data_IF_257801398648
#
_entry.id   IF_257801398648
#
_cell.length_a   1.000
_cell.length_b   1.000
_cell.length_c   1.000
_cell.angle_alpha   90.00
_cell.angle_beta   90.00
_cell.angle_gamma   90.00
#
_symmetry.space_group_name_H-M   'P 1'
#
loop_
_entity.id
_entity.type
_entity.pdbx_description
1 polymer ?
#
# COMPACT_ATOMS: atom_id res chain seq x y z
N UNK A 1 5.76 -44.69 -17.52
CA UNK A 1 4.92 -45.03 -16.57
C UNK A 1 5.00 -46.46 -16.17
N UNK A 2 5.15 -47.05 -14.97
CA UNK A 2 5.33 -48.40 -14.10
C UNK A 2 4.01 -49.17 -14.05
N UNK A 3 3.57 -50.34 -14.62
CA UNK A 3 2.01 -51.04 -14.28
C UNK A 3 3.00 -51.68 -13.30
N UNK A 4 2.22 -51.94 -12.02
CA UNK A 4 2.84 -52.76 -11.03
C UNK A 4 1.64 -54.12 -10.86
N UNK A 5 2.15 -55.49 -11.21
CA UNK A 5 1.68 -56.97 -11.53
C UNK A 5 2.02 -57.57 -10.03
N UNK A 6 1.31 -57.62 -9.22
CA UNK A 6 1.17 -58.43 -7.89
C UNK A 6 0.65 -60.48 -8.20
N UNK A 7 1.48 -60.81 -8.10
CA UNK A 7 1.30 -61.94 -8.52
C UNK A 7 1.32 -63.19 -7.38
N UNK A 8 0.59 -63.75 -6.52
CA UNK A 8 0.65 -64.64 -5.46
C UNK A 8 0.69 -66.39 -5.48
N UNK A 9 0.72 -66.18 -7.10
CA UNK A 9 0.80 -68.00 -7.68
C UNK A 9 1.73 -67.91 -9.51
N UNK A 10 2.52 -66.70 -9.59
CA UNK A 10 2.36 -66.74 -11.02
C UNK A 10 1.07 -66.59 -11.80
N UNK A 11 1.17 -65.35 -12.94
CA UNK A 11 0.37 -65.30 -13.79
C UNK A 11 1.51 -64.83 -14.99
N UNK A 12 2.34 -65.34 -15.23
CA UNK A 12 3.48 -64.84 -16.85
C UNK A 12 2.48 -64.32 -17.76
N UNK A 13 1.11 -64.94 -17.85
CA UNK A 13 0.19 -64.67 -18.69
C UNK A 13 -0.29 -62.80 -18.18
N UNK A 14 -0.50 -62.28 -17.11
CA UNK A 14 -0.38 -60.90 -16.65
C UNK A 14 0.43 -60.13 -17.61
N UNK A 15 1.56 -60.26 -17.14
CA UNK A 15 2.33 -59.70 -17.67
C UNK A 15 2.82 -59.67 -19.04
N UNK A 16 2.49 -61.05 -19.45
CA UNK A 16 2.33 -61.33 -21.23
C UNK A 16 0.99 -60.47 -21.15
N UNK A 17 0.02 -60.50 -21.10
CA UNK A 17 -1.65 -59.36 -21.13
C UNK A 17 -0.90 -58.12 -21.49
N UNK A 18 -0.30 -57.49 -20.21
CA UNK A 18 0.32 -55.83 -19.95
C UNK A 18 1.10 -55.91 -21.61
N UNK A 19 2.04 -56.82 -21.51
CA UNK A 19 2.87 -56.24 -22.80
C UNK A 19 2.31 -56.22 -24.21
N UNK A 20 1.37 -57.29 -23.89
CA UNK A 20 0.57 -57.21 -25.64
C UNK A 20 -0.52 -56.37 -25.48
N UNK A 21 -0.88 -55.47 -24.74
CA UNK A 21 -1.23 -54.20 -25.05
C UNK A 21 -0.61 -52.98 -25.16
N UNK A 22 0.20 -53.24 -24.59
CA UNK A 22 1.49 -52.26 -24.69
C UNK A 22 2.00 -52.09 -26.15
N UNK A 23 2.46 -53.24 -26.71
CA UNK A 23 2.58 -53.19 -28.25
C UNK A 23 1.79 -52.95 -28.88
N UNK A 24 0.23 -53.63 -29.27
CA UNK A 24 -0.56 -52.75 -29.66
C UNK A 24 -0.67 -51.46 -29.61
N UNK A 25 -0.12 -50.60 -28.44
CA UNK A 25 -0.27 -49.14 -28.61
C UNK A 25 1.16 -48.37 -28.94
N UNK A 26 2.43 -49.40 -29.81
CA UNK A 26 2.83 -48.78 -29.96
C UNK A 26 4.21 -48.45 -28.34
N UNK A 27 3.95 -49.06 -27.67
CA UNK A 27 4.89 -48.82 -26.35
C UNK A 27 6.03 -49.88 -26.22
N UNK A 28 7.22 -49.24 -25.52
CA UNK A 28 8.17 -50.58 -25.09
C UNK A 28 7.49 -50.89 -23.75
N UNK A 29 8.24 -52.06 -23.60
CA UNK A 29 8.36 -52.85 -22.35
C UNK A 29 9.72 -53.00 -21.75
N UNK A 30 9.31 -52.57 -20.51
CA UNK A 30 10.49 -53.36 -19.29
C UNK A 30 10.21 -53.93 -18.43
N UNK A 31 10.55 -55.74 -17.75
CA UNK A 31 10.04 -56.17 -16.69
C UNK A 31 11.04 -56.75 -15.52
N UNK A 32 10.55 -56.58 -14.32
CA UNK A 32 11.32 -56.06 -13.29
C UNK A 32 10.63 -57.60 -12.40
N UNK A 33 11.50 -58.62 -11.93
CA UNK A 33 11.08 -59.20 -11.22
C UNK A 33 11.43 -58.93 -9.66
N UNK A 34 10.75 -59.26 -8.82
CA UNK A 34 10.86 -59.12 -7.41
C UNK A 34 10.22 -60.43 -6.75
N UNK A 35 10.44 -60.41 -4.70
CA UNK A 35 9.93 -60.95 -4.20
C UNK A 35 8.48 -61.15 -4.18
N UNK A 36 7.40 -61.86 -5.25
CA UNK A 36 6.03 -61.51 -4.74
C UNK A 36 5.28 -61.18 -5.56
N UNK A 37 6.05 -59.95 -6.35
CA UNK A 37 5.40 -58.92 -7.54
C UNK A 37 6.57 -59.17 -8.77
N UNK A 38 5.84 -58.38 -9.93
CA UNK A 38 6.29 -58.19 -11.40
C UNK A 38 6.41 -56.94 -11.43
N UNK A 39 7.24 -55.99 -11.95
CA UNK A 39 6.64 -55.00 -12.00
C UNK A 39 7.16 -54.59 -13.70
N UNK A 40 5.93 -54.14 -15.14
CA UNK A 40 6.06 -53.59 -16.32
C UNK A 40 6.31 -52.36 -16.16
N UNK A 41 7.73 -51.93 -16.64
CA UNK A 41 7.42 -50.74 -16.77
C UNK A 41 7.13 -50.34 -18.54
N UNK A 42 6.61 -49.36 -18.80
CA UNK A 42 5.87 -48.80 -19.92
C UNK A 42 6.99 -47.93 -20.46
N UNK A 43 7.77 -47.74 -21.65
CA UNK A 43 8.41 -46.58 -22.38
C UNK A 43 7.52 -45.62 -23.19
N UNK A 44 7.39 -44.52 -22.94
CA UNK A 44 6.42 -43.56 -23.68
C UNK A 44 4.97 -42.55 -22.89
N UNK A 45 4.50 -42.31 -23.36
CA UNK A 45 3.16 -41.29 -23.03
C UNK A 45 2.05 -42.05 -23.48
N UNK A 46 1.60 -42.15 -22.01
CA UNK A 46 0.68 -43.57 -21.73
C UNK A 46 -0.94 -43.54 -22.38
N UNK A 47 -1.79 -43.52 -23.42
CA UNK A 47 -2.86 -43.12 -23.25
C UNK A 47 -3.94 -43.60 -21.80
N UNK A 48 -4.78 -42.33 -21.84
CA UNK A 48 -5.46 -42.94 -20.52
C UNK A 48 -6.53 -44.13 -20.97
N UNK A 49 -6.88 -44.24 -22.14
CA UNK A 49 -7.96 -45.64 -22.44
C UNK A 49 -7.17 -47.00 -22.73
N UNK A 50 -5.56 -46.45 -23.17
CA UNK A 50 -4.81 -47.50 -22.39
C UNK A 50 -4.49 -48.12 -20.86
N UNK A 51 -4.54 -46.91 -20.13
CA UNK A 51 -4.23 -47.66 -18.55
C UNK A 51 -5.98 -47.79 -18.24
N UNK A 52 -6.87 -47.54 -18.31
CA UNK A 52 -8.29 -48.61 -18.39
C UNK A 52 -8.37 -49.80 -18.55
N UNK A 53 -7.55 -50.22 -19.65
CA UNK A 53 -7.58 -51.55 -20.07
C UNK A 53 -6.54 -52.59 -19.38
N UNK A 54 -5.61 -51.90 -18.81
CA UNK A 54 -4.53 -52.33 -18.05
C UNK A 54 -4.93 -52.98 -16.74
N UNK A 55 -5.83 -51.79 -15.65
CA UNK A 55 -6.39 -52.50 -14.55
C UNK A 55 -7.50 -53.25 -14.76
N UNK A 56 -8.06 -53.52 -15.85
CA UNK A 56 -9.20 -54.70 -15.95
C UNK A 56 -8.40 -56.09 -16.38
N UNK A 57 -7.00 -56.15 -16.62
CA UNK A 57 -6.10 -57.38 -16.76
C UNK A 57 -6.48 -58.38 -15.20
N UNK A 58 -6.51 -59.47 -15.43
CA UNK A 58 -6.71 -59.97 -14.28
C UNK A 58 -5.23 -60.16 -13.45
N UNK A 59 -4.97 -59.76 -12.59
CA UNK A 59 -3.59 -60.44 -11.77
C UNK A 59 -3.10 -58.95 -11.90
N UNK A 60 -3.12 -57.91 -12.62
CA UNK A 60 -2.99 -56.55 -12.46
C UNK A 60 -3.47 -55.51 -10.62
N UNK A 61 -2.56 -55.32 -9.66
CA UNK A 61 -2.66 -54.73 -9.03
C UNK A 61 -2.89 -53.37 -9.15
N UNK A 62 -2.09 -52.51 -9.03
CA UNK A 62 -1.92 -51.29 -9.20
C UNK A 62 -0.84 -50.85 -11.18
N UNK A 63 -1.67 -49.50 -11.53
CA UNK A 63 -1.19 -49.04 -12.59
C UNK A 63 -0.71 -47.47 -12.13
N UNK A 64 1.01 -47.31 -12.09
CA UNK A 64 1.67 -46.50 -10.97
C UNK A 64 2.48 -45.48 -12.07
N UNK A 65 1.71 -44.43 -11.99
CA UNK A 65 2.60 -43.09 -12.78
C UNK A 65 2.36 -43.14 -14.12
N UNK A 66 2.61 -41.78 -14.35
CA UNK A 66 1.40 -41.30 -16.03
C UNK A 66 0.19 -40.98 -15.53
N UNK A 67 0.26 -39.82 -13.88
CA UNK A 67 -0.88 -38.91 -14.77
C UNK A 67 -0.18 -37.75 -15.42
N UNK A 68 -0.80 -38.57 -16.64
CA UNK A 68 -1.47 -37.16 -17.92
C UNK A 68 -1.99 -37.03 -16.79
N UNK A 69 -2.17 -35.89 -16.21
CA UNK A 69 -3.52 -35.02 -15.65
C UNK A 69 -3.62 -35.13 -16.39
N UNK A 70 -5.10 -36.01 -16.47
CA UNK A 70 -6.15 -35.38 -17.11
C UNK A 70 -6.71 -34.17 -16.51
N UNK A 71 -6.41 -33.18 -17.82
CA UNK A 71 -6.40 -31.39 -17.20
C UNK A 71 -7.93 -31.15 -16.62
N UNK A 72 -8.32 -31.77 -14.96
CA UNK A 72 -9.24 -31.27 -13.96
C UNK A 72 -8.74 -29.85 -14.57
N UNK A 73 -9.86 -29.95 -15.11
CA UNK A 73 -10.62 -28.31 -15.57
C UNK A 73 -10.32 -27.16 -14.48
N UNK A 74 -8.53 -26.63 -14.50
CA UNK A 74 -8.08 -26.23 -13.56
C UNK A 74 -8.62 -24.91 -13.56
N UNK A 75 -9.96 -24.87 -12.64
CA UNK A 75 -10.50 -23.40 -12.13
C UNK A 75 -9.74 -22.63 -11.57
N UNK A 76 -8.66 -22.59 -10.48
CA UNK A 76 -7.80 -22.05 -9.87
C UNK A 76 -6.41 -21.44 -10.58
N UNK A 77 -6.43 -20.34 -10.20
CA UNK A 77 -4.88 -20.09 -10.49
C UNK A 77 -4.42 -19.94 -11.99
N UNK A 78 -5.30 -19.84 -12.77
CA UNK A 78 -5.30 -20.01 -14.28
C UNK A 78 -4.25 -18.77 -14.82
N UNK A 79 -4.20 -17.53 -13.91
CA UNK A 79 -3.94 -16.36 -14.16
C UNK A 79 -2.55 -16.52 -13.47
N UNK A 80 -2.27 -16.89 -12.52
CA UNK A 80 -1.40 -16.52 -11.00
C UNK A 80 -0.08 -17.06 -11.69
N UNK A 81 1.03 -16.46 -11.82
CA UNK A 81 2.58 -17.28 -12.02
C UNK A 81 2.71 -17.97 -11.01
N UNK A 82 3.01 -17.24 -9.63
CA UNK A 82 3.31 -18.00 -8.78
C UNK A 82 2.68 -17.23 -7.44
N UNK A 83 2.79 -17.95 -6.25
CA UNK A 83 2.69 -17.81 -5.19
C UNK A 83 3.77 -17.46 -4.21
N UNK A 84 4.08 -16.66 -3.32
CA UNK A 84 5.20 -16.87 -2.19
C UNK A 84 4.83 -16.63 -0.91
N UNK A 85 5.17 -17.12 -0.08
CA UNK A 85 4.54 -16.15 1.38
C UNK A 85 5.44 -14.76 1.57
N UNK A 86 4.70 -13.78 2.47
CA UNK A 86 5.42 -12.43 2.66
C UNK A 86 5.76 -12.78 4.38
N UNK A 87 6.75 -12.19 4.57
CA UNK A 87 7.39 -12.56 6.04
C UNK A 87 5.87 -12.48 7.04
N UNK A 88 5.70 -12.71 7.92
CA UNK A 88 4.98 -12.49 9.10
C UNK A 88 5.09 -11.04 9.48
N UNK A 89 3.78 -9.93 9.49
CA UNK A 89 4.34 -8.95 10.85
C UNK A 89 5.00 -9.31 11.66
N UNK A 90 4.57 -10.05 12.67
CA UNK A 90 5.24 -10.31 14.20
C UNK A 90 6.51 -10.47 13.72
N UNK A 91 7.04 -11.04 12.98
CA UNK A 91 8.60 -10.97 12.46
C UNK A 91 9.37 -10.05 12.44
N UNK A 92 8.74 -9.10 11.60
CA UNK A 92 9.23 -7.92 11.50
C UNK A 92 9.26 -6.85 12.31
N UNK A 93 8.07 -6.67 13.20
CA UNK A 93 8.12 -5.97 14.65
C UNK A 93 8.72 -6.33 15.28
N UNK A 94 9.45 -7.56 15.49
CA UNK A 94 10.45 -8.07 16.61
C UNK A 94 11.75 -7.45 16.44
N UNK A 95 12.13 -7.88 15.20
CA UNK A 95 13.00 -7.95 14.12
C UNK A 95 13.79 -6.03 14.61
N UNK A 96 12.51 -5.24 14.30
CA UNK A 96 12.43 -3.81 13.99
C UNK A 96 11.83 -3.04 15.03
N UNK A 97 11.89 -3.22 16.47
CA UNK A 97 10.81 -2.83 17.86
C UNK A 97 10.51 -1.67 17.43
N UNK A 98 9.40 -1.35 17.70
CA UNK A 98 9.22 0.69 18.39
C UNK A 98 9.66 0.87 19.90
N UNK A 99 10.39 2.10 19.55
CA UNK A 99 11.11 2.00 20.18
C UNK A 99 10.62 3.32 21.46
N UNK A 100 11.31 3.57 23.09
CA UNK A 100 10.39 4.33 23.54
C UNK A 100 10.26 5.32 23.02
N UNK A 101 10.86 6.19 22.41
CA UNK A 101 11.35 7.29 22.01
C UNK A 101 10.34 7.81 20.90
N UNK A 102 10.22 6.62 19.81
CA UNK A 102 9.77 6.53 18.82
C UNK A 102 7.86 6.52 19.44
N UNK A 103 7.90 5.67 20.05
CA UNK A 103 6.11 5.87 20.37
C UNK A 103 5.87 7.10 21.51
N UNK A 104 6.70 7.51 21.97
CA UNK A 104 6.43 8.70 22.26
C UNK A 104 6.19 9.78 21.32
N UNK A 105 7.06 9.92 20.22
CA UNK A 105 6.70 10.62 18.99
C UNK A 105 5.48 10.90 18.60
N UNK A 106 5.30 8.85 18.16
CA UNK A 106 3.85 8.80 17.50
C UNK A 106 2.77 8.90 18.45
N UNK A 107 2.85 8.69 19.38
CA UNK A 107 1.62 9.06 20.45
C UNK A 107 1.14 10.65 20.43
N UNK A 108 2.42 11.38 20.89
CA UNK A 108 2.20 12.99 21.02
C UNK A 108 1.77 13.77 19.53
N UNK A 109 2.17 12.85 18.24
CA UNK A 109 1.89 13.76 17.68
C UNK A 109 0.14 13.53 17.07
N UNK A 110 -0.57 11.76 17.16
CA UNK A 110 -1.80 11.36 17.42
C UNK A 110 -2.54 12.38 18.11
N UNK A 111 -2.13 12.54 19.31
CA UNK A 111 -2.77 13.25 20.54
C UNK A 111 -3.09 14.77 19.61
N UNK A 112 -2.02 15.66 18.99
CA UNK A 112 -1.55 16.82 18.48
C UNK A 112 -2.42 16.98 17.28
N UNK A 113 -2.58 16.23 16.35
CA UNK A 113 -3.73 16.05 14.92
C UNK A 113 -4.61 16.27 15.58
N UNK A 114 -5.28 15.40 16.71
CA UNK A 114 -6.72 15.37 17.11
C UNK A 114 -6.75 16.26 17.34
N UNK A 115 -6.35 17.06 18.08
CA UNK A 115 -6.31 18.85 18.94
C UNK A 115 -6.40 19.59 18.36
N UNK A 116 -5.85 19.25 16.91
CA UNK A 116 -6.16 20.33 15.88
C UNK A 116 -7.39 20.13 14.94
N UNK A 117 -7.93 18.89 15.20
CA UNK A 117 -8.93 18.56 14.00
C UNK A 117 -10.22 18.85 14.89
N UNK A 118 -9.83 19.08 16.32
CA UNK A 118 -10.63 19.49 16.99
C UNK A 118 -11.15 20.70 17.44
N UNK A 119 -10.34 21.84 17.15
CA UNK A 119 -10.29 22.76 17.29
C UNK A 119 -9.62 23.10 18.84
N UNK A 120 -9.22 22.68 19.16
CA UNK A 120 -8.48 22.79 20.81
C UNK A 120 -7.12 23.08 20.95
N UNK A 121 -6.56 23.32 19.36
CA UNK A 121 -5.15 23.21 18.70
C UNK A 121 -5.15 24.66 17.92
N UNK A 122 -4.59 25.45 17.75
CA UNK A 122 -5.05 26.57 16.38
C UNK A 122 -4.19 26.57 15.69
N UNK A 123 -2.77 25.49 16.01
CA UNK A 123 -1.80 25.39 14.98
C UNK A 123 -2.37 24.97 13.40
N UNK A 124 -1.71 24.93 12.29
CA UNK A 124 -2.32 24.25 11.22
C UNK A 124 -1.53 22.85 10.89
N UNK A 125 -1.84 21.75 10.84
CA UNK A 125 -0.98 20.56 10.35
C UNK A 125 -0.41 20.62 8.78
N UNK A 126 0.57 20.29 8.81
CA UNK A 126 1.16 20.02 7.38
C UNK A 126 1.86 19.03 7.24
N UNK A 127 1.48 18.26 6.16
CA UNK A 127 1.85 17.15 5.81
C UNK A 127 2.63 17.11 4.90
N UNK A 128 3.71 17.24 4.45
CA UNK A 128 5.23 17.57 3.65
C UNK A 128 6.53 16.60 3.27
N UNK A 129 6.77 16.31 2.29
CA UNK A 129 7.68 15.52 2.12
C UNK A 129 7.46 15.01 0.43
N UNK A 130 8.50 13.75 -0.24
CA UNK A 130 8.56 13.65 -1.24
C UNK A 130 7.43 13.02 -1.96
N UNK A 131 7.23 13.19 -2.83
CA UNK A 131 5.65 12.52 -3.87
C UNK A 131 5.79 11.00 -3.45
N UNK A 132 6.69 10.76 -3.26
CA UNK A 132 7.05 8.80 -3.16
C UNK A 132 8.83 8.80 -2.49
N UNK A 133 9.03 7.60 -1.62
CA UNK A 133 10.31 7.33 -1.40
C UNK A 133 10.90 6.47 -2.03
N UNK A 134 12.16 6.32 -2.50
CA UNK A 134 12.63 5.31 -3.34
C UNK A 134 13.93 5.38 -2.80
N UNK A 135 14.65 6.28 -2.12
CA UNK A 135 15.69 6.45 -1.35
C UNK A 135 15.59 6.86 0.10
N UNK A 136 15.52 5.65 0.72
CA UNK A 136 15.52 6.16 2.12
C UNK A 136 17.28 6.72 2.76
N UNK A 137 17.88 7.21 2.34
CA UNK A 137 18.59 7.60 2.79
C UNK A 137 18.46 9.42 2.45
N UNK A 138 17.96 9.17 0.88
CA UNK A 138 17.58 10.78 0.80
C UNK A 138 16.82 10.86 1.65
N UNK A 139 15.51 10.40 1.83
CA UNK A 139 14.55 10.89 2.67
C UNK A 139 14.85 10.97 3.92
N UNK A 140 15.70 10.22 4.80
CA UNK A 140 16.32 10.68 6.01
C UNK A 140 17.37 11.61 6.19
N UNK A 141 17.96 12.25 5.21
CA UNK A 141 18.50 13.64 4.74
C UNK A 141 17.50 14.67 4.80
N UNK A 142 16.30 14.68 3.83
CA UNK A 142 15.21 15.40 4.40
C UNK A 142 14.55 15.53 5.56
N UNK A 143 14.61 14.37 6.09
CA UNK A 143 13.60 14.19 7.50
C UNK A 143 14.73 15.06 8.16
N UNK A 144 15.85 14.99 8.52
CA UNK A 144 16.57 15.90 9.56
C UNK A 144 16.84 17.21 9.40
N UNK A 145 16.62 17.61 8.26
CA UNK A 145 16.60 19.30 7.68
C UNK A 145 14.95 19.63 7.77
N UNK A 146 14.23 19.05 7.63
CA UNK A 146 12.62 19.16 8.07
C UNK A 146 12.21 19.34 9.49
N UNK A 147 13.35 18.45 10.39
CA UNK A 147 12.79 18.48 11.80
C UNK A 147 13.42 19.69 12.12
N UNK A 148 14.80 20.74 11.88
CA UNK A 148 15.05 21.78 11.92
C UNK A 148 14.30 22.99 11.68
N UNK A 149 13.00 22.79 10.89
CA UNK A 149 12.07 23.97 10.33
C UNK A 149 10.92 23.64 11.50
N UNK A 150 10.78 22.48 11.49
CA UNK A 150 9.29 22.13 12.31
C UNK A 150 9.84 22.31 13.80
N UNK A 151 10.87 22.70 14.10
CA UNK A 151 10.97 23.07 15.59
C UNK A 151 10.98 24.85 15.60
N UNK A 152 11.21 25.00 14.50
CA UNK A 152 11.82 26.94 14.28
C UNK A 152 10.00 27.04 14.64
N UNK A 153 9.34 26.17 13.65
CA UNK A 153 7.62 26.67 13.73
C UNK A 153 6.85 26.06 14.39
N UNK A 154 6.90 25.25 15.24
CA UNK A 154 6.34 24.44 16.06
C UNK A 154 4.93 25.38 16.83
N UNK A 155 5.47 26.61 17.10
CA UNK A 155 4.41 27.23 17.85
C UNK A 155 3.02 27.23 17.00
N UNK A 156 2.96 27.19 15.74
CA UNK A 156 2.05 27.89 14.31
C UNK A 156 2.01 26.57 13.51
N UNK A 157 2.86 25.56 13.25
CA UNK A 157 2.79 24.77 12.56
C UNK A 157 2.70 23.37 13.00
N UNK A 158 1.87 22.42 13.07
CA UNK A 158 2.15 20.80 13.15
C UNK A 158 2.38 20.18 11.82
N UNK A 159 4.00 19.61 12.32
CA UNK A 159 4.81 19.68 10.66
C UNK A 159 4.55 17.40 10.69
N UNK A 160 4.08 16.66 9.89
CA UNK A 160 4.53 15.86 9.35
C UNK A 160 5.51 15.14 8.36
N UNK A 161 6.29 14.39 8.32
CA UNK A 161 6.59 14.38 6.91
C UNK A 161 5.65 13.43 6.24
N UNK A 162 5.86 13.69 5.03
CA UNK A 162 5.14 12.81 4.19
C UNK A 162 6.30 11.93 3.79
N UNK A 163 5.59 10.30 4.36
CA UNK A 163 6.57 9.28 3.68
C UNK A 163 5.41 8.33 3.32
N UNK A 164 5.26 8.46 1.76
CA UNK A 164 4.90 7.45 0.99
C UNK A 164 5.47 6.04 0.11
N UNK A 165 5.25 5.58 0.20
CA UNK A 165 6.16 4.16 -0.76
C UNK A 165 5.60 4.01 -1.70
N UNK A 166 4.48 4.27 -2.47
CA UNK A 166 4.04 3.98 -3.56
C UNK A 166 2.96 4.99 -4.42
N UNK A 167 3.17 5.33 -5.72
CA UNK A 167 2.51 6.25 -6.38
C UNK A 167 1.12 5.43 -7.12
N UNK A 168 0.23 5.36 -6.95
CA UNK A 168 -0.94 4.26 -7.58
C UNK A 168 -0.97 5.08 -8.80
N UNK A 169 -0.75 3.99 -9.62
CA UNK A 169 -0.85 4.30 -11.59
C UNK A 169 -1.99 3.34 -11.91
N UNK A 170 -2.29 3.83 -13.64
CA UNK A 170 -3.18 3.05 -13.97
C UNK A 170 -2.31 2.95 -15.51
N UNK A 171 -1.22 2.55 -15.50
CA UNK A 171 -0.34 2.45 -16.60
C UNK A 171 1.17 1.96 -15.37
N UNK A 172 1.56 1.16 -16.86
CA UNK A 172 3.49 0.61 -16.52
C UNK A 172 4.21 1.52 -15.33
N UNK A 173 4.51 1.15 -14.35
CA UNK A 173 5.39 1.94 -13.79
C UNK A 173 6.17 1.08 -12.53
N UNK A 174 7.52 1.93 -12.17
CA UNK A 174 7.77 1.21 -10.64
C UNK A 174 6.69 1.03 -9.46
N UNK A 175 6.84 0.74 -8.36
CA UNK A 175 5.35 -0.12 -7.90
C UNK A 175 6.14 0.26 -6.62
N UNK A 176 6.45 1.01 -6.55
CA UNK A 176 7.19 1.42 -5.04
C UNK A 176 8.46 0.86 -4.25
N UNK A 177 8.66 1.58 -3.22
CA UNK A 177 9.69 1.07 -2.60
C UNK A 177 9.03 -0.23 -1.60
N UNK A 178 8.18 -0.39 -1.37
CA UNK A 178 7.48 -1.41 -0.86
C UNK A 178 7.58 -3.06 -1.58
N UNK A 179 7.35 -2.44 -2.37
CA UNK A 179 6.83 -3.54 -3.85
C UNK A 179 8.41 -4.07 -4.52
N UNK A 180 9.09 -3.14 -4.56
CA UNK A 180 10.42 -2.84 -5.84
C UNK A 180 11.46 -2.30 -5.13
N UNK A 181 12.22 -3.00 -3.83
CA UNK A 181 12.85 -1.83 -3.46
C UNK A 181 14.54 -1.54 -3.80
N UNK A 182 14.67 -2.45 -5.29
CA UNK A 182 16.01 -2.35 -5.54
C UNK A 182 15.41 -1.34 -7.41
N UNK A 183 14.52 -0.98 -7.20
CA UNK A 183 14.29 -0.29 -8.39
C UNK A 183 14.49 -0.62 -9.50
N UNK A 184 14.68 -2.56 -9.71
CA UNK A 184 14.76 -3.60 -11.05
C UNK A 184 13.92 -4.44 -11.44
N UNK A 185 12.46 -4.21 -10.98
CA UNK A 185 11.60 -4.90 -10.92
C UNK A 185 11.62 -6.46 -10.36
N UNK A 186 12.09 -6.86 -9.60
CA UNK A 186 12.87 -8.04 -8.84
C UNK A 186 11.32 -8.65 -8.04
N UNK A 187 11.02 -7.31 -7.69
CA UNK A 187 9.51 -7.73 -6.33
C UNK A 187 9.96 -8.02 -5.06
N UNK A 188 11.42 -7.96 -4.48
CA UNK A 188 11.44 -7.76 -3.06
C UNK A 188 10.67 -7.24 -2.00
N UNK A 189 9.24 -8.10 -1.35
CA UNK A 189 8.54 -6.99 -1.08
C UNK A 189 9.12 -7.38 0.52
N UNK A 190 9.78 -8.36 0.79
CA UNK A 190 10.04 -8.48 1.83
C UNK A 190 11.11 -7.70 2.48
N UNK A 191 12.28 -7.18 1.73
CA UNK A 191 13.44 -6.20 1.70
C UNK A 191 12.58 -5.06 1.68
N UNK A 192 11.38 -4.60 0.75
CA UNK A 192 10.75 -3.41 0.96
C UNK A 192 10.02 -3.23 1.90
N UNK A 193 9.04 -3.76 2.71
CA UNK A 193 8.61 -3.83 4.27
C UNK A 193 9.55 -3.59 5.22
N UNK A 194 10.88 -4.58 5.11
CA UNK A 194 12.08 -4.19 5.95
C UNK A 194 12.62 -2.63 5.59
N UNK A 195 12.91 -2.23 4.84
CA UNK A 195 13.32 -0.85 4.17
C UNK A 195 12.19 -0.11 4.87
N UNK A 196 11.02 -0.17 4.37
CA UNK A 196 9.97 1.21 5.07
C UNK A 196 9.63 1.22 6.20
N UNK A 197 9.65 -0.05 6.90
CA UNK A 197 9.94 0.30 8.14
C UNK A 197 10.85 0.53 9.31
N UNK A 198 12.08 0.42 8.74
CA UNK A 198 12.85 0.96 9.20
C UNK A 198 12.91 2.59 8.83
N UNK A 199 13.18 2.85 7.71
CA UNK A 199 12.89 4.64 7.51
C UNK A 199 11.99 4.91 8.35
N UNK A 200 10.46 4.53 8.84
CA UNK A 200 9.86 5.32 9.48
C UNK A 200 10.21 5.27 11.07
N UNK A 201 10.53 4.26 11.36
CA UNK A 201 11.44 3.97 13.14
C UNK A 201 12.00 4.92 13.38
N UNK A 202 13.32 5.00 11.98
CA UNK A 202 14.50 5.95 12.11
C UNK A 202 14.17 7.76 12.30
N UNK A 203 12.93 7.88 11.21
CA UNK A 203 12.07 9.32 11.44
C UNK A 203 11.37 9.26 12.86
N UNK A 204 10.79 8.66 12.86
CA UNK A 204 10.25 8.62 14.28
C UNK A 204 10.99 8.69 16.12
N UNK A 205 12.46 7.83 15.91
CA UNK A 205 13.36 8.08 16.58
C UNK A 205 13.84 9.65 16.28
N UNK A 206 14.11 10.08 15.62
CA UNK A 206 14.51 11.28 14.88
C UNK A 206 13.65 12.71 16.22
N UNK A 207 12.44 12.15 16.31
CA UNK A 207 11.12 13.06 16.77
C UNK A 207 10.54 13.85 16.34
N UNK A 208 10.29 13.38 14.72
CA UNK A 208 9.41 13.93 13.75
C UNK A 208 8.42 12.99 13.58
N UNK A 209 6.77 13.40 13.28
CA UNK A 209 6.18 12.48 13.18
C UNK A 209 6.13 12.25 11.70
N UNK A 210 5.51 11.04 11.46
CA UNK A 210 5.92 10.70 9.88
C UNK A 210 3.78 10.58 9.23
N UNK A 211 3.80 10.62 8.20
CA UNK A 211 2.12 10.70 7.79
C UNK A 211 2.59 9.56 6.34
N UNK A 212 1.01 9.06 5.83
CA UNK A 212 1.70 7.61 4.98
C UNK A 212 -0.12 7.02 4.35
N UNK A 213 0.23 6.89 2.83
CA UNK A 213 -1.18 6.84 2.23
C UNK A 213 -1.28 5.33 2.58
N UNK A 214 -2.62 4.79 3.00
CA UNK A 214 -2.97 3.42 2.55
C UNK A 214 -3.21 2.95 1.99
N UNK A 215 -2.88 1.98 1.07
CA UNK A 215 -2.99 1.55 -0.05
C UNK A 215 -3.55 0.08 -0.61
N UNK A 216 -3.85 -0.71 0.71
CA UNK A 216 -4.19 -1.99 0.95
C UNK A 216 -4.38 -2.37 2.11
N UNK A 217 -5.48 -3.70 2.42
CA UNK A 217 -5.62 -3.97 4.08
C UNK A 217 -4.42 -4.58 4.86
N UNK A 218 -3.54 -5.19 4.12
CA UNK A 218 -2.43 -5.92 4.42
C UNK A 218 -1.00 -5.09 4.84
N UNK A 219 -0.65 -4.10 4.12
CA UNK A 219 0.29 -3.89 4.70
C UNK A 219 0.84 -2.67 5.93
N UNK A 220 -0.77 -2.09 6.71
CA UNK A 220 -0.78 -1.48 7.82
C UNK A 220 -0.36 -2.01 8.65
N UNK A 221 -0.39 -3.57 9.20
CA UNK A 221 0.04 -4.42 9.64
C UNK A 221 1.60 -4.22 10.08
N UNK A 222 2.37 -3.84 8.68
CA UNK A 222 4.00 -4.21 8.82
C UNK A 222 4.48 -2.67 9.75
N UNK A 223 3.73 -1.63 9.72
CA UNK A 223 4.43 -0.39 9.85
C UNK A 223 3.05 0.81 10.48
N UNK A 224 1.62 0.71 10.75
CA UNK A 224 0.93 1.43 11.31
C UNK A 224 0.86 1.86 12.61
N UNK A 225 1.51 0.91 13.75
CA UNK A 225 2.32 1.48 14.46
C UNK A 225 3.02 2.53 15.05
N UNK A 226 3.91 2.55 13.87
CA UNK A 226 5.37 3.92 13.45
C UNK A 226 4.19 5.46 13.16
N UNK A 227 2.78 5.23 12.64
CA UNK A 227 2.28 6.26 11.43
C UNK A 227 1.74 7.24 12.29
N UNK A 228 1.74 8.59 12.39
CA UNK A 228 0.77 9.36 13.14
C UNK A 228 -0.17 10.04 12.18
N UNK A 229 -0.67 9.64 11.09
CA UNK A 229 -1.54 10.43 10.33
C UNK A 229 -1.61 9.59 8.91
N UNK A 230 -2.94 9.26 8.72
CA UNK A 230 -2.96 8.43 7.10
C UNK A 230 -3.90 9.24 6.34
N UNK A 231 -3.83 8.94 4.96
CA UNK A 231 -4.51 9.22 4.02
C UNK A 231 -5.41 7.56 2.78
N UNK A 232 -6.40 7.85 2.65
CA UNK A 232 -6.85 7.63 1.51
C UNK A 232 -7.31 8.40 0.62
N UNK A 233 -6.77 7.90 -0.70
CA UNK A 233 -6.58 8.28 -1.86
C UNK A 233 -7.55 8.39 -2.70
N UNK A 234 -7.98 9.56 -3.84
CA UNK A 234 -8.80 9.64 -4.70
C UNK A 234 -9.22 8.46 -5.16
N UNK A 235 -8.79 7.58 -5.52
CA UNK A 235 -8.62 6.28 -6.35
C UNK A 235 -9.70 4.81 -5.39
N UNK A 236 -9.41 5.16 -4.31
CA UNK A 236 -9.97 4.06 -3.20
C UNK A 236 -10.70 4.87 -1.89
N UNK A 237 -11.15 5.91 -1.46
CA UNK A 237 -11.86 6.50 -1.29
C UNK A 237 -13.13 6.58 -1.08
N UNK A 238 -13.63 5.46 -2.46
CA UNK A 238 -14.96 5.54 -2.49
C UNK A 238 -14.64 3.69 -2.67
N UNK A 239 -13.66 3.13 -1.95
CA UNK A 239 -13.85 1.41 -1.94
C UNK A 239 -14.01 1.42 -0.66
N UNK A 240 -14.97 0.38 -0.35
CA UNK A 240 -15.63 -0.26 0.84
C UNK A 240 -14.64 -0.39 1.52
N UNK A 241 -14.01 -1.39 1.04
CA UNK A 241 -12.71 -2.19 1.80
C UNK A 241 -11.37 -1.39 2.44
N UNK A 242 -11.39 -0.10 1.98
CA UNK A 242 -10.40 1.23 1.88
C UNK A 242 -11.06 2.33 3.27
N UNK A 243 -12.77 1.91 3.23
CA UNK A 243 -13.71 2.51 4.14
C UNK A 243 -13.81 2.07 5.11
N UNK A 244 -14.03 0.64 5.55
CA UNK A 244 -13.66 -0.78 6.46
C UNK A 244 -12.33 -0.37 7.27
N UNK A 245 -11.19 -0.58 6.26
CA UNK A 245 -9.87 -0.36 7.39
C UNK A 245 -9.69 1.20 7.73
N UNK A 246 -10.00 2.20 7.28
CA UNK A 246 -10.12 3.74 7.70
C UNK A 246 -10.95 3.34 9.70
N UNK A 247 -11.49 2.57 9.23
CA UNK A 247 -12.50 2.72 10.67
C UNK A 247 -11.99 1.66 11.85
N UNK A 248 -10.50 0.99 11.33
CA UNK A 248 -9.67 0.48 12.79
C UNK A 248 -8.57 0.98 12.59
N UNK A 249 -7.83 2.31 11.45
CA UNK A 249 -7.13 2.70 11.44
C UNK A 249 -6.29 3.62 13.09
N UNK A 250 -5.66 3.16 13.62
CA UNK A 250 -5.29 3.83 15.17
C UNK A 250 -4.84 5.47 15.05
N UNK A 251 -5.01 6.01 13.62
CA UNK A 251 -4.45 7.80 13.94
C UNK A 251 -5.48 8.03 13.07
N UNK A 252 -5.28 9.33 12.96
CA UNK A 252 -6.55 10.61 12.38
C UNK A 252 -6.31 10.07 10.74
N UNK A 253 -7.47 9.79 9.89
CA UNK A 253 -7.53 9.81 8.40
C UNK A 253 -7.74 10.99 7.44
N UNK A 254 -7.55 11.34 6.44
CA UNK A 254 -7.55 12.06 5.52
C UNK A 254 -8.48 11.63 4.43
N UNK A 255 -9.61 11.57 4.15
CA UNK A 255 -10.01 11.08 2.58
C UNK A 255 -10.23 12.21 1.59
N UNK A 256 -9.40 11.89 0.63
CA UNK A 256 -9.07 12.94 -0.68
C UNK A 256 -10.49 12.44 -1.63
N UNK A 257 -10.85 13.68 -2.39
CA UNK A 257 -12.09 13.99 -3.35
C UNK A 257 -11.79 13.12 -4.46
N UNK A 258 -12.71 12.69 -4.86
CA UNK A 258 -12.51 12.10 -6.21
C UNK A 258 -11.66 12.73 -7.10
N UNK A 259 -11.39 11.46 -8.41
CA UNK A 259 -10.27 12.42 -9.31
C UNK A 259 -10.61 13.20 -9.98
N UNK A 260 -11.69 13.85 -10.58
CA UNK A 260 -13.14 14.33 -11.18
C UNK A 260 -13.30 15.20 -10.30
N UNK A 261 -13.45 15.48 -8.88
CA UNK A 261 -13.41 16.83 -8.15
C UNK A 261 -14.80 16.28 -7.24
N UNK A 262 -15.25 15.26 -7.19
CA UNK A 262 -16.28 14.94 -6.47
C UNK A 262 -15.72 14.88 -5.14
N UNK A 263 -16.60 15.97 -4.25
CA UNK A 263 -16.31 15.63 -3.14
C UNK A 263 -17.04 14.57 -2.15
N UNK A 264 -18.64 14.64 -2.87
CA UNK A 264 -19.33 13.90 -1.81
C UNK A 264 -18.78 12.22 -1.16
N UNK A 265 -18.19 11.39 -2.37
CA UNK A 265 -17.17 10.45 -1.83
C UNK A 265 -16.34 10.82 -0.54
N UNK A 266 -16.10 11.53 -0.02
CA UNK A 266 -15.12 11.89 0.78
C UNK A 266 -15.96 12.01 1.93
N UNK A 267 -17.14 12.67 2.17
CA UNK A 267 -18.29 12.99 2.70
C UNK A 267 -18.72 11.57 3.51
N UNK A 268 -18.87 10.56 2.27
CA UNK A 268 -19.41 9.34 2.33
C UNK A 268 -18.62 8.30 3.04
N UNK A 269 -17.16 8.83 2.96
CA UNK A 269 -16.51 7.80 3.23
C UNK A 269 -15.76 8.02 5.16
N UNK A 270 -15.76 9.36 5.08
CA UNK A 270 -16.07 9.60 6.68
C UNK A 270 -17.18 9.05 7.39
N UNK A 271 -18.68 9.08 7.02
CA UNK A 271 -19.60 8.87 7.48
C UNK A 271 -19.27 7.14 7.60
N UNK A 272 -18.56 6.34 7.28
CA UNK A 272 -18.49 5.13 6.57
C UNK A 272 -17.29 4.81 8.03
N UNK A 273 -16.24 5.40 7.81
CA UNK A 273 -15.22 5.40 8.42
C UNK A 273 -15.73 5.78 10.12
N UNK A 274 -16.34 6.45 10.51
CA UNK A 274 -17.02 6.54 11.79
C UNK A 274 -18.07 5.31 12.70
N UNK A 275 -18.56 4.54 11.74
CA UNK A 275 -19.14 3.15 11.94
C UNK A 275 -18.12 1.98 12.49
N UNK A 276 -18.42 1.17 13.24
CA UNK A 276 -17.89 0.09 13.65
C UNK A 276 -18.39 -0.85 12.26
N UNK A 277 -17.12 -1.55 11.99
CA UNK A 277 -16.82 -2.40 10.47
C UNK A 277 -16.31 -4.17 10.73
N UNK A 278 -16.69 -4.76 10.23
CA UNK A 278 -16.00 -5.92 9.85
C UNK A 278 -15.54 -6.33 8.69
N UNK A 279 -14.05 -6.55 8.62
CA UNK A 279 -13.26 -6.40 7.52
C UNK A 279 -12.10 -7.93 7.31
N UNK A 280 -12.19 -7.79 5.63
CA UNK A 280 -10.79 -9.60 5.98
C UNK A 280 -9.78 -8.85 6.05
N UNK A 281 -8.63 -8.83 6.64
CA UNK A 281 -7.49 -8.95 6.91
C UNK A 281 -6.46 -10.36 7.15
N UNK A 282 -5.75 -9.25 7.75
CA UNK A 282 -4.15 -10.82 8.07
C UNK A 282 -4.09 -10.30 9.90
N UNK A 283 -3.62 -11.14 10.60
CA UNK A 283 -3.13 -11.33 12.13
C UNK A 283 -1.21 -10.92 12.06
N UNK A 284 -1.10 -10.71 13.26
CA UNK A 284 0.64 -10.03 13.17
C UNK A 284 1.35 -11.90 12.67
N UNK A 285 0.74 -12.95 13.13
CA UNK A 285 1.48 -13.93 12.73
C UNK A 285 0.85 -14.56 10.87
N UNK A 286 0.38 -13.54 10.01
CA UNK A 286 0.68 -13.43 8.32
C UNK A 286 -0.79 -14.50 8.49
N UNK A 287 -1.66 -14.66 9.20
CA UNK A 287 -3.17 -15.83 8.63
C UNK A 287 -4.08 -14.60 8.32
N UNK A 288 -4.58 -15.35 7.14
CA UNK A 288 -6.07 -14.42 7.14
C UNK A 288 -7.20 -14.45 8.49
N UNK A 289 -7.84 -12.81 8.39
CA UNK A 289 -8.46 -12.57 9.60
C UNK A 289 -9.81 -12.32 9.39
N UNK A 290 -10.83 -11.94 10.51
CA UNK A 290 -11.78 -11.09 10.40
C UNK A 290 -11.40 -9.96 11.28
N UNK A 291 -11.26 -8.75 10.70
CA UNK A 291 -10.77 -7.33 11.50
C UNK A 291 -12.36 -6.93 12.28
N UNK A 292 -12.23 -7.08 13.22
CA UNK A 292 -13.10 -5.78 14.03
C UNK A 292 -13.00 -4.50 14.40
N UNK A 293 -13.71 -3.51 13.52
CA UNK A 293 -13.04 -2.36 13.64
C UNK A 293 -14.34 -1.13 14.46
N UNK A 294 -13.38 -0.52 15.15
CA UNK A 294 -14.90 0.51 16.35
C UNK A 294 -15.35 1.83 15.73
N UNK A 295 -14.75 2.11 14.50
CA UNK A 295 -14.82 3.19 14.04
C UNK A 295 -14.17 4.20 14.19
N UNK A 296 -13.63 5.21 13.35
CA UNK A 296 -12.98 5.98 13.27
C UNK A 296 -13.49 8.11 13.08
N UNK A 297 -13.71 8.15 14.50
CA UNK A 297 -14.06 9.57 14.42
C UNK A 297 -13.36 11.02 13.85
N UNK A 298 -11.78 10.94 13.80
CA UNK A 298 -10.58 11.49 13.12
C UNK A 298 -10.43 11.50 12.25
N UNK A 299 -11.65 11.51 10.91
CA UNK A 299 -11.50 11.31 9.53
C UNK A 299 -11.80 13.01 9.22
N UNK A 300 -11.31 13.67 7.96
CA UNK A 300 -11.43 14.83 7.69
C UNK A 300 -11.01 14.92 6.03
N UNK A 301 -11.66 15.92 5.66
CA UNK A 301 -11.51 15.70 3.85
C UNK A 301 -10.35 16.49 3.49
N UNK A 302 -9.68 15.95 2.19
CA UNK A 302 -8.85 16.36 1.84
C UNK A 302 -8.95 17.15 -0.02
N UNK A 303 -9.02 18.52 0.05
CA UNK A 303 -9.39 19.08 -1.23
C UNK A 303 -7.83 18.75 -2.13
N UNK A 304 -7.94 18.50 -3.27
CA UNK A 304 -7.65 17.95 -4.01
C UNK A 304 -7.33 18.15 -5.93
N UNK A 305 -8.03 19.23 -5.88
CA UNK A 305 -8.84 19.60 -7.51
C UNK A 305 -9.07 18.18 -7.59
N UNK A 306 -9.86 18.27 -9.03
CA UNK A 306 -10.53 17.22 -10.07
C UNK A 306 -10.52 17.43 -11.82
N UNK A 307 -10.66 16.82 -12.32
CA UNK A 307 -10.10 16.86 -13.50
C UNK A 307 -11.02 17.73 -14.39
N UNK A 308 -12.17 17.37 -14.16
CA UNK A 308 -13.16 18.00 -14.57
C UNK A 308 -13.97 19.44 -13.86
N UNK A 309 -14.14 19.75 -12.07
CA UNK A 309 -14.30 20.81 -11.90
C UNK A 309 -13.17 21.65 -11.62
N UNK A 310 -11.48 21.34 -12.14
CA UNK A 310 -10.42 22.22 -11.99
C UNK A 310 -9.83 22.23 -10.54
N UNK A 311 -9.27 23.36 -10.07
CA UNK A 311 -8.64 23.43 -8.57
C UNK A 311 -9.56 23.76 -8.21
N UNK A 312 -9.46 23.06 -6.71
CA UNK A 312 -10.76 23.41 -5.54
C UNK A 312 -9.98 23.80 -3.97
N UNK A 313 -9.03 24.82 -4.21
CA UNK A 313 -8.29 25.36 -3.20
C UNK A 313 -8.62 27.00 -2.71
N UNK A 314 -9.26 27.52 -3.40
CA UNK A 314 -9.96 28.48 -3.04
C UNK A 314 -11.40 28.72 -2.37
N UNK A 315 -11.54 30.01 -1.94
CA UNK A 315 -12.17 30.19 -0.59
C UNK A 315 -13.50 29.43 -1.35
N UNK A 316 -14.79 30.06 -2.33
CA UNK A 316 -15.34 29.60 -2.38
C UNK A 316 -15.71 27.57 -2.11
N UNK A 317 -14.72 26.95 -2.87
CA UNK A 317 -14.51 25.70 -2.76
C UNK A 317 -14.40 25.13 -1.64
N UNK A 318 -14.00 26.12 -0.76
CA UNK A 318 -14.17 25.67 0.59
C UNK A 318 -15.07 25.92 1.82
N UNK A 319 -15.55 27.13 1.56
CA UNK A 319 -16.63 27.18 1.98
C UNK A 319 -17.99 25.93 1.65
N UNK A 320 -18.13 26.29 0.45
CA UNK A 320 -19.05 25.06 -0.39
C UNK A 320 -18.81 23.32 0.50
N UNK A 321 -17.90 23.19 0.52
CA UNK A 321 -16.73 21.84 1.40
C UNK A 321 -17.19 22.08 2.93
N UNK A 322 -17.25 23.04 3.23
CA UNK A 322 -17.48 23.35 4.80
C UNK A 322 -19.00 22.84 5.05
N UNK A 323 -19.80 23.69 4.02
CA UNK A 323 -21.62 23.74 4.15
C UNK A 323 -21.84 22.20 4.08
N UNK A 324 -21.19 21.81 3.24
CA UNK A 324 -22.05 20.41 2.56
C UNK A 324 -21.33 19.02 4.31
N UNK A 325 -20.61 19.27 4.50
CA UNK A 325 -19.94 18.87 5.68
C UNK A 325 -20.95 19.17 6.60
N UNK A 326 -21.14 20.34 7.13
CA UNK A 326 -22.37 20.85 8.39
C UNK A 326 -23.87 20.35 7.86
N UNK A 327 -23.70 20.17 6.56
CA UNK A 327 -25.43 19.52 6.13
C UNK A 327 -26.04 18.63 6.87
N UNK A 328 -24.43 17.43 6.33
CA UNK A 328 -24.80 16.00 7.02
C UNK A 328 -24.61 15.95 8.67
N UNK A 329 -24.01 16.89 9.51
CA UNK A 329 -23.21 16.60 11.02
C UNK A 329 -22.28 16.41 10.89
N UNK A 330 -21.32 16.78 10.41
CA UNK A 330 -19.71 16.13 9.88
C UNK A 330 -19.14 17.28 10.43
N UNK A 331 -17.85 17.23 11.58
CA UNK A 331 -17.26 18.05 11.69
C UNK A 331 -16.24 18.87 10.66
N UNK A 332 -16.12 20.01 10.46
CA UNK A 332 -16.26 20.48 9.19
C UNK A 332 -14.56 21.06 9.37
N UNK A 333 -14.37 20.04 8.92
CA UNK A 333 -12.51 20.10 8.83
C UNK A 333 -12.23 19.75 7.50
N UNK A 334 -11.14 20.45 6.82
CA UNK A 334 -10.76 20.46 5.34
C UNK A 334 -9.07 20.87 5.51
N UNK A 335 -8.71 19.39 5.04
CA UNK A 335 -7.37 19.53 4.41
C UNK A 335 -6.96 19.65 3.40
N UNK A 336 -6.06 20.71 2.61
CA UNK A 336 -5.94 21.09 0.98
C UNK A 336 -4.76 20.72 0.42
N UNK A 337 -4.53 20.12 -0.55
CA UNK A 337 -3.26 19.54 -0.86
C UNK A 337 -2.87 20.68 -2.66
N UNK A 338 -1.79 21.12 -2.18
CA UNK A 338 -1.50 22.00 -2.91
C UNK A 338 -0.59 21.97 -4.34
N UNK A 339 -0.21 19.94 -4.32
CA UNK A 339 -0.04 19.53 -5.43
C UNK A 339 -1.27 18.83 -6.29
N UNK A 340 -0.63 17.79 -7.40
CA UNK A 340 -1.92 17.41 -8.15
C UNK A 340 -2.96 18.06 -9.14
N UNK A 341 -3.93 18.27 -8.52
CA UNK A 341 -4.98 18.99 -9.48
C UNK A 341 -4.82 20.10 -8.73
N UNK A 342 -5.04 20.75 -7.65
CA UNK A 342 -4.92 22.45 -7.04
C UNK A 342 -3.33 22.82 -8.01
N UNK A 343 -2.34 21.84 -8.01
CA UNK A 343 -0.99 22.83 -8.61
C UNK A 343 -1.36 22.52 -10.14
N UNK A 344 -2.42 21.91 -11.22
CA UNK A 344 -2.60 21.63 -12.33
C UNK A 344 -1.05 20.84 -12.88
N UNK A 345 -0.73 19.44 -11.96
CA UNK A 345 0.22 18.64 -12.12
C UNK A 345 1.84 19.61 -12.40
N UNK A 346 1.97 21.00 -12.20
CA UNK A 346 2.95 21.94 -11.96
C UNK A 346 3.25 21.91 -10.80
N UNK A 347 4.75 21.18 -10.10
CA UNK A 347 5.03 21.89 -9.03
C UNK A 347 5.79 23.36 -8.32
N UNK A 348 5.68 24.12 -9.47
CA UNK A 348 6.11 25.96 -9.06
C UNK A 348 4.81 26.26 -8.77
N UNK A 349 3.43 25.58 -9.20
CA UNK A 349 2.32 26.01 -8.50
C UNK A 349 2.19 25.91 -7.24
N UNK A 350 2.85 25.18 -6.58
CA UNK A 350 2.36 24.57 -5.50
C UNK A 350 2.75 25.91 -4.28
N UNK A 351 3.74 26.77 -4.39
CA UNK A 351 3.52 28.57 -3.65
C UNK A 351 2.42 29.14 -3.68
N UNK A 352 2.09 29.18 -5.17
CA UNK A 352 0.51 30.18 -5.46
C UNK A 352 -0.57 28.99 -4.42
N UNK A 353 -1.07 28.06 -4.56
CA UNK A 353 -2.10 27.50 -4.05
C UNK A 353 -1.87 27.55 -2.43
N UNK A 354 -0.02 27.56 -1.63
CA UNK A 354 -0.44 27.45 -0.57
C UNK A 354 -0.28 29.61 -0.14
N UNK A 355 0.00 30.42 -0.72
CA UNK A 355 -0.43 31.66 -0.59
C UNK A 355 -1.86 31.99 -0.69
N UNK A 356 -2.63 31.42 -1.62
CA UNK A 356 -3.89 31.43 -1.31
C UNK A 356 -4.63 30.82 -0.14
N UNK A 357 -4.34 29.83 0.31
CA UNK A 357 -4.43 28.81 1.58
C UNK A 357 -4.13 29.86 3.00
N UNK A 358 -2.71 30.51 2.89
CA UNK A 358 -2.43 31.42 3.80
C UNK A 358 -3.00 32.44 3.78
N UNK A 359 -3.52 33.37 3.06
CA UNK A 359 -4.40 34.05 2.66
C UNK A 359 -5.95 34.15 3.32
N UNK A 360 -6.57 32.88 3.04
CA UNK A 360 -7.61 32.70 3.72
C UNK A 360 -7.34 31.90 5.41
N UNK A 361 -6.51 31.60 5.85
CA UNK A 361 -6.20 30.96 7.52
C UNK A 361 -6.28 32.35 7.88
N UNK A 362 -5.34 33.10 7.50
CA UNK A 362 -5.12 34.70 7.84
C UNK A 362 -6.53 35.58 7.72
N UNK A 363 -7.34 35.05 7.07
CA UNK A 363 -8.43 35.86 7.19
C UNK A 363 -9.64 35.37 7.96
N UNK A 364 -9.16 34.40 8.55
CA UNK A 364 -9.85 33.70 9.83
C UNK A 364 -10.59 32.86 9.99
N UNK A 365 -10.80 31.92 8.42
CA UNK A 365 -10.77 30.58 8.36
C UNK A 365 -10.22 29.43 8.98
N UNK A 366 -11.43 28.86 9.97
CA UNK A 366 -10.99 27.76 10.90
C UNK A 366 -10.95 26.46 10.19
N UNK A 367 -12.27 26.25 9.20
CA UNK A 367 -12.18 25.05 8.51
C UNK A 367 -11.06 24.51 7.86
N UNK A 368 -10.00 25.13 7.77
CA UNK A 368 -8.59 24.60 7.00
C UNK A 368 -8.09 24.53 8.39
N UNK A 369 -7.97 23.06 8.19
CA UNK A 369 -6.98 22.34 9.37
C UNK A 369 -5.64 22.13 9.26
N UNK A 370 -5.44 21.73 7.73
CA UNK A 370 -3.76 21.49 7.23
C UNK A 370 -3.97 21.77 5.84
N UNK A 371 -2.78 21.60 5.42
CA UNK A 371 -2.05 21.51 4.30
C UNK A 371 -1.13 20.16 3.79
N UNK A 372 -1.69 20.04 2.63
CA UNK A 372 -0.49 18.46 2.01
C UNK A 372 0.33 19.02 1.27
N UNK A 373 1.57 19.12 1.04
CA UNK A 373 2.25 19.54 0.00
C UNK A 373 3.39 18.48 -0.28
N UNK A 374 3.92 18.44 -2.08
CA UNK A 374 5.16 17.38 -2.11
C UNK A 374 6.67 18.28 -2.33
N UNK A 375 7.39 17.98 -1.91
CA UNK A 375 8.62 18.45 -1.71
C UNK A 375 9.44 17.33 -1.35
N UNK A 376 10.61 18.11 -1.66
CA UNK A 376 12.02 16.70 -1.95
C UNK A 376 13.50 17.79 -1.77
N UNK A 377 14.56 17.36 -1.60
CA UNK A 377 15.46 18.00 -1.67
C UNK A 377 16.10 18.79 -3.05
N UNK A 378 15.67 18.31 -3.74
CA UNK A 378 15.99 18.93 -5.22
C UNK A 378 14.41 19.17 -5.91
N UNK A 379 14.48 20.47 -7.00
CA UNK A 379 12.99 20.69 -7.47
C UNK A 379 12.74 19.41 -8.96
N UNK A 380 11.74 19.10 -9.15
CA UNK A 380 10.99 18.71 -10.17
C UNK A 380 11.34 17.00 -9.78
N UNK A 381 11.35 16.03 -11.31
CA UNK A 381 11.01 15.01 -11.64
C UNK A 381 12.41 14.37 -12.01
N UNK A 382 12.81 13.05 -12.13
CA UNK A 382 13.39 12.64 -13.20
C UNK A 382 13.18 11.28 -13.46
N UNK A 383 13.48 10.63 -14.85
CA UNK A 383 13.08 9.29 -15.30
C UNK A 383 13.64 8.16 -14.24
N UNK A 384 13.21 7.07 -14.25
CA UNK A 384 13.65 5.91 -14.03
C UNK A 384 14.51 5.18 -15.22
N UNK A 385 15.62 4.88 -14.99
CA UNK A 385 16.33 4.26 -16.08
C UNK A 385 16.51 3.04 -15.87
N UNK A 386 17.13 1.96 -16.36
CA UNK A 386 17.14 0.89 -16.05
C UNK A 386 18.11 0.27 -14.90
N UNK A 387 17.57 -0.04 -14.11
CA UNK A 387 18.54 -0.14 -12.54
C UNK A 387 18.44 0.72 -11.92
N UNK A 388 18.17 1.89 -12.08
CA UNK A 388 18.81 3.07 -11.35
C UNK A 388 19.91 3.60 -10.70
N UNK A 389 20.76 3.55 -11.72
CA UNK A 389 22.18 3.79 -11.67
C UNK A 389 22.70 5.06 -11.53
N UNK A 390 22.19 5.78 -12.07
CA UNK A 390 22.56 7.79 -12.22
C UNK A 390 21.03 8.31 -11.84
N UNK A 391 20.47 7.74 -10.32
CA UNK A 391 19.40 9.03 -9.99
C UNK A 391 20.07 10.45 -9.37
N UNK A 392 19.85 11.67 -9.92
CA UNK A 392 19.84 12.68 -9.08
C UNK A 392 19.52 12.65 -7.67
N UNK A 393 20.32 12.44 -6.65
CA UNK A 393 20.25 12.32 -5.00
C UNK A 393 19.25 13.48 -4.58
N UNK A 394 18.32 13.08 -4.56
CA UNK A 394 17.07 13.81 -3.54
C UNK A 394 16.42 14.18 -4.64
N UNK A 395 16.16 14.06 -5.61
CA UNK A 395 15.17 14.38 -6.79
C UNK A 395 14.08 13.26 -6.96
N UNK A 396 12.58 13.48 -7.24
CA UNK A 396 11.57 12.71 -7.36
C UNK A 396 11.58 11.92 -8.20
N UNK A 397 11.12 10.53 -8.44
CA UNK A 397 11.24 9.53 -9.76
C UNK A 397 9.48 9.24 -9.48
N UNK A 398 8.81 10.27 -9.54
CA UNK A 398 7.11 9.95 -9.63
C UNK A 398 6.79 11.19 -10.08
N UNK A 399 5.64 12.51 -9.02
CA UNK A 399 5.46 13.53 -9.47
C UNK A 399 6.49 14.48 -8.95
N UNK A 400 6.91 15.63 -9.75
CA UNK A 400 7.60 16.52 -9.92
C UNK A 400 7.17 17.20 -8.08
N UNK A 401 8.26 17.24 -7.72
CA UNK A 401 7.99 17.82 -6.27
C UNK A 401 9.01 19.19 -6.22
N UNK A 402 8.73 20.41 -4.98
CA UNK A 402 8.90 21.41 -4.55
C UNK A 402 10.42 20.93 -4.25
N UNK A 403 11.21 21.82 -4.32
CA UNK A 403 13.05 21.72 -4.04
C UNK A 403 12.60 22.17 -2.66
N UNK A 404 14.06 22.20 -1.44
CA UNK A 404 14.19 22.89 -0.25
C UNK A 404 13.99 24.31 -0.31
N UNK A 405 15.07 25.03 -1.65
CA UNK A 405 14.69 26.25 -1.72
C UNK A 405 13.56 26.83 -1.72
N UNK A 406 12.37 26.00 -2.20
CA UNK A 406 11.01 26.38 -2.49
C UNK A 406 10.08 26.05 -1.13
N UNK A 407 10.95 24.95 -0.40
CA UNK A 407 9.75 24.72 0.80
C UNK A 407 9.94 25.35 2.01
N UNK A 408 10.78 25.71 2.51
CA UNK A 408 11.02 26.33 3.60
C UNK A 408 10.01 27.79 4.10
N UNK A 409 10.26 29.09 2.55
CA UNK A 409 9.46 30.24 2.02
C UNK A 409 7.75 29.99 2.56
N UNK A 410 7.27 29.00 1.99
CA UNK A 410 5.94 28.24 1.75
C UNK A 410 5.20 27.57 3.51
N UNK A 411 6.46 27.62 3.83
CA UNK A 411 6.26 26.86 5.45
C UNK A 411 6.33 28.04 6.55
N UNK A 412 7.07 28.68 6.05
CA UNK A 412 7.16 30.25 6.77
C UNK A 412 6.09 31.40 6.75
N UNK A 413 5.45 31.40 4.93
CA UNK A 413 4.26 31.87 4.67
C UNK A 413 2.99 31.42 5.91
N UNK A 414 3.04 30.01 5.61
CA UNK A 414 2.16 29.23 6.24
C UNK A 414 1.97 29.62 8.03
N UNK A 415 2.98 29.74 8.67
CA UNK A 415 3.29 29.97 10.02
C UNK A 415 2.90 31.32 10.48
N UNK A 416 3.06 32.45 9.30
CA UNK A 416 2.91 33.92 9.84
C UNK A 416 0.84 33.69 9.20
N UNK A 417 0.74 33.18 8.46
CA UNK A 417 -0.47 33.14 8.37
C UNK A 417 -1.64 32.60 9.80
N UNK A 418 -1.03 31.52 10.28
CA UNK A 418 -1.75 31.22 11.77
C UNK A 418 -1.36 32.20 12.34
N UNK A 419 -0.08 32.92 12.59
CA UNK A 419 -0.25 34.19 13.63
C UNK A 419 -1.28 35.30 13.50
N UNK A 420 -1.25 35.87 11.98
CA UNK A 420 -2.39 36.62 11.86
C UNK A 420 -3.82 36.06 12.32
N UNK A 421 -4.19 34.70 12.07
CA UNK A 421 -5.16 34.31 12.53
C UNK A 421 -5.49 34.59 14.35
N UNK A 422 -4.55 34.17 14.57
CA UNK A 422 -4.55 34.21 16.37
C UNK A 422 -4.64 35.80 16.70
N UNK A 423 -4.41 36.73 16.27
CA UNK A 423 -4.25 38.07 16.20
C UNK A 423 -5.87 38.92 15.84
N UNK A 424 -6.77 38.26 15.26
CA UNK A 424 -8.12 38.48 14.92
C UNK A 424 -9.36 38.00 15.93
#
# INVERSE_FOLDING_TARGET
MFVVVRSSNGSRGAVEAVRGQAEKAGLGTSVFEGEGRSVVGLEGEVPIELRAILETIPGVEDVVGGEAEAAEAKTRDLRVKSIRPLEPPAILLEQLPLSRRAAATVRRAREEVVRVLNGEDDRLIVVVGPCSVHDPQAALDYARRLLEVAEELREDLLILMRVYFEKPRTTVGWKGLINDPHLDGSFDINAGLRAARGLLLEIAELGLPAGCEVLDPISPQFFSDVIAWSAIGARTTESQVHRDLASGLSMPVGFKNGTDGNIQIAIDALRAADYPHHFLGVTEQGLAAIVNARGNEDCHVILRGGKQTGTNFDAESVRDTLAALRKVGLPERVMIDTSHGNSLKDYRRQPAVASDIASQVAGGQRGIVGVLMESFLEDGAQDLTEGGTDLVYGQSVTDACMGWGMTVPVLRELAEAVRARRDR
#
